data_IF_395309957759
#
_entry.id   IF_395309957759
#
_cell.length_a   1.000
_cell.length_b   1.000
_cell.length_c   1.000
_cell.angle_alpha   90.00
_cell.angle_beta   90.00
_cell.angle_gamma   90.00
#
_symmetry.space_group_name_H-M   'P 1'
#
loop_
_entity.id
_entity.type
_entity.pdbx_description
1 polymer ?
#
# COMPACT_ATOMS: atom_id res chain seq x y z
N UNK A 1 -30.51 -8.95 -14.28
CA UNK A 1 -30.23 -7.98 -13.85
C UNK A 1 -29.42 -7.22 -13.95
N UNK A 2 -29.37 -5.88 -13.73
CA UNK A 2 -28.96 -4.83 -13.54
C UNK A 2 -27.68 -4.93 -12.94
N UNK A 3 -27.70 -5.62 -11.67
CA UNK A 3 -26.77 -5.06 -11.19
C UNK A 3 -25.38 -5.09 -11.71
N UNK A 4 -25.17 -5.74 -12.89
CA UNK A 4 -23.69 -5.44 -13.34
C UNK A 4 -23.47 -4.57 -13.62
N UNK A 5 -24.98 -3.42 -14.48
CA UNK A 5 -24.53 -2.56 -15.22
C UNK A 5 -24.25 -1.59 -14.12
N UNK A 6 -24.86 -1.90 -12.63
CA UNK A 6 -24.75 -0.42 -11.46
C UNK A 6 -24.06 -1.14 -10.77
N UNK A 7 -22.83 -0.83 -10.45
CA UNK A 7 -21.90 -1.43 -9.59
C UNK A 7 -21.93 -0.53 -8.75
N UNK A 8 -22.65 0.14 -8.14
CA UNK A 8 -22.15 0.97 -7.19
C UNK A 8 -22.59 0.69 -5.11
N UNK A 9 -22.31 1.14 -4.91
CA UNK A 9 -22.74 0.65 -3.37
C UNK A 9 -23.53 1.72 -2.72
N UNK A 10 -24.36 1.44 -1.65
CA UNK A 10 -25.50 2.59 -1.18
C UNK A 10 -24.77 2.82 0.03
N UNK A 11 -25.02 4.33 0.68
CA UNK A 11 -24.45 4.29 1.97
C UNK A 11 -25.48 5.56 2.34
N UNK A 12 -26.47 5.21 3.22
CA UNK A 12 -27.92 5.94 2.88
C UNK A 12 -29.16 6.00 1.95
N UNK A 13 -29.00 7.07 1.75
CA UNK A 13 -29.48 7.64 0.21
C UNK A 13 -28.56 7.66 -0.59
N UNK A 14 -27.40 7.50 -0.50
CA UNK A 14 -26.09 7.66 -1.41
C UNK A 14 -25.75 6.70 -2.62
N UNK A 15 -25.41 6.62 -3.81
CA UNK A 15 -25.13 5.77 -4.32
C UNK A 15 -23.68 5.92 -4.45
N UNK A 16 -23.22 4.71 -4.76
CA UNK A 16 -21.16 5.22 -5.00
C UNK A 16 -21.02 3.97 -5.65
N UNK A 17 -19.60 4.20 -6.72
CA UNK A 17 -18.89 3.47 -7.27
C UNK A 17 -17.55 4.11 -7.16
N UNK A 18 -16.86 4.20 -5.96
CA UNK A 18 -15.56 4.95 -5.75
C UNK A 18 -14.14 3.59 -5.96
N UNK A 19 -13.73 3.38 -6.78
CA UNK A 19 -12.74 2.17 -6.52
C UNK A 19 -11.17 2.98 -7.45
N UNK A 20 -10.43 2.15 -7.16
CA UNK A 20 -9.40 2.97 -6.84
C UNK A 20 -7.88 1.95 -7.34
N UNK A 21 -7.04 2.31 -8.46
CA UNK A 21 -5.79 1.38 -8.79
C UNK A 21 -4.95 1.90 -7.44
N UNK A 22 -4.52 1.03 -6.65
CA UNK A 22 -3.57 1.34 -5.50
C UNK A 22 -1.89 0.30 -5.64
N UNK A 23 -0.82 1.03 -5.89
CA UNK A 23 0.46 0.30 -6.12
C UNK A 23 1.37 0.90 -4.62
N UNK A 24 2.11 -0.15 -3.88
CA UNK A 24 2.93 0.36 -2.76
C UNK A 24 3.71 -0.79 -2.85
N UNK A 25 4.93 -0.29 -2.38
CA UNK A 25 6.01 -1.46 -2.56
C UNK A 25 6.87 -1.26 -0.65
N UNK A 26 8.20 -2.67 -0.87
CA UNK A 26 8.22 -2.56 0.01
C UNK A 26 9.74 -1.17 0.00
N UNK A 27 10.11 -0.84 1.17
CA UNK A 27 11.12 -0.39 1.15
C UNK A 27 12.53 -0.58 0.53
N UNK A 28 13.09 0.41 -0.71
CA UNK A 28 14.32 -0.25 -1.38
C UNK A 28 13.56 -1.57 -2.75
N UNK A 29 12.01 -1.77 -2.39
CA UNK A 29 11.99 -2.81 -3.04
C UNK A 29 12.22 -4.34 -2.84
N UNK A 30 12.45 -4.49 -2.24
CA UNK A 30 13.28 -5.80 -1.65
C UNK A 30 12.02 -6.58 -1.97
N UNK A 31 13.05 -7.51 -2.23
CA UNK A 31 11.65 -8.62 -3.10
C UNK A 31 11.60 -9.85 -1.94
N UNK A 32 10.84 -9.31 -1.48
CA UNK A 32 10.34 -10.54 -0.06
C UNK A 32 8.70 -11.18 -0.08
N UNK A 33 8.29 -11.08 -0.84
CA UNK A 33 6.88 -11.53 -1.10
C UNK A 33 6.65 -12.99 -2.03
N UNK A 34 7.29 -14.19 -1.47
CA UNK A 34 7.33 -15.32 -1.64
C UNK A 34 6.52 -16.65 -1.25
N UNK A 35 5.86 -17.50 -1.47
CA UNK A 35 5.90 -18.49 -0.97
C UNK A 35 4.67 -18.09 0.25
N UNK A 36 5.05 -18.61 1.44
CA UNK A 36 4.75 -18.65 2.85
C UNK A 36 3.97 -17.23 3.01
N UNK A 37 4.90 -15.74 2.67
CA UNK A 37 4.94 -15.10 3.15
C UNK A 37 4.22 -13.83 2.09
N UNK A 38 3.91 -14.17 1.04
CA UNK A 38 3.43 -14.07 0.12
C UNK A 38 2.02 -14.36 0.22
N UNK A 39 1.51 -15.73 0.83
CA UNK A 39 0.68 -15.39 0.90
C UNK A 39 -0.27 -15.20 2.84
N UNK A 40 0.73 -14.82 3.13
CA UNK A 40 0.61 -14.49 4.71
C UNK A 40 0.38 -13.03 4.51
N UNK A 41 0.93 -11.83 3.41
CA UNK A 41 0.57 -10.70 3.19
C UNK A 41 -0.95 -10.68 2.73
N UNK A 42 -1.00 -11.51 1.86
CA UNK A 42 -2.04 -11.81 1.24
C UNK A 42 -3.61 -11.50 2.21
N UNK A 43 -3.53 -12.22 2.97
CA UNK A 43 -4.43 -12.60 3.95
C UNK A 43 -4.10 -11.17 5.01
N UNK A 44 -3.13 -10.88 5.55
CA UNK A 44 -3.27 -9.44 6.27
C UNK A 44 -3.75 -8.62 5.78
N UNK A 45 -3.63 -8.17 4.79
CA UNK A 45 -4.30 -6.60 3.69
C UNK A 45 -5.65 -7.06 3.63
N UNK A 46 -6.11 -8.50 3.49
CA UNK A 46 -7.34 -8.98 3.18
C UNK A 46 -8.71 -8.67 4.53
N UNK A 47 -7.69 -8.78 5.50
CA UNK A 47 -8.39 -8.66 6.89
C UNK A 47 -8.32 -7.06 7.00
N UNK A 48 -7.26 -7.00 7.06
CA UNK A 48 -7.30 -5.20 7.70
C UNK A 48 -8.41 -4.49 6.72
N UNK A 49 -8.29 -4.71 5.00
CA UNK A 49 -9.51 -4.45 4.65
C UNK A 49 -10.70 -4.20 4.76
N UNK A 50 -11.30 -5.41 5.10
CA UNK A 50 -12.45 -5.78 5.48
C UNK A 50 -12.92 -5.61 6.93
N UNK A 51 -11.85 -5.07 7.90
CA UNK A 51 -12.50 -4.32 9.25
C UNK A 51 -12.50 -2.80 8.93
N UNK A 52 -12.55 -1.73 7.64
CA UNK A 52 -13.13 -1.10 7.11
C UNK A 52 -13.74 -0.83 6.26
N UNK A 53 -14.56 -1.66 5.59
CA UNK A 53 -15.16 -2.02 5.10
C UNK A 53 -15.37 -1.87 3.70
N UNK A 54 -13.65 -1.92 3.10
CA UNK A 54 -13.33 -1.57 1.88
C UNK A 54 -12.96 -3.34 1.41
N UNK A 55 -13.21 -3.04 -0.14
CA UNK A 55 -14.01 -4.40 -0.49
C UNK A 55 -12.24 -4.22 -1.57
N UNK A 56 -11.66 -5.40 -1.65
CA UNK A 56 -10.71 -5.85 -2.61
C UNK A 56 -11.64 -6.58 -3.45
N UNK A 57 -11.37 -5.65 -4.58
CA UNK A 57 -12.32 -6.23 -6.18
C UNK A 57 -10.83 -6.74 -6.81
N UNK A 58 -9.89 -6.94 -6.83
CA UNK A 58 -8.63 -7.57 -7.61
C UNK A 58 -6.99 -7.35 -6.82
N UNK A 59 -6.26 -8.03 -6.60
CA UNK A 59 -4.88 -7.84 -5.83
C UNK A 59 -4.12 -9.08 -6.23
N UNK A 60 -2.90 -8.31 -6.76
CA UNK A 60 -1.68 -8.73 -6.63
C UNK A 60 -0.43 -8.60 -5.68
N UNK A 61 -0.18 -9.90 -5.33
CA UNK A 61 1.14 -9.75 -4.64
C UNK A 61 2.29 -9.97 -5.63
N UNK A 62 3.03 -9.26 -5.92
CA UNK A 62 4.24 -9.00 -6.57
C UNK A 62 5.47 -9.33 -5.39
N UNK A 63 6.67 -9.61 -5.97
CA UNK A 63 7.66 -10.11 -4.80
C UNK A 63 8.44 -8.78 -4.48
N UNK A 64 8.16 -7.86 -5.13
CA UNK A 64 8.69 -6.20 -4.69
C UNK A 64 7.43 -5.29 -4.60
N UNK A 65 6.07 -5.34 -4.93
CA UNK A 65 5.05 -4.33 -4.74
C UNK A 65 3.99 -5.07 -4.69
N UNK A 66 3.20 -4.06 -4.80
CA UNK A 66 1.71 -5.09 -4.71
C UNK A 66 0.92 -3.89 -5.05
N UNK A 67 0.13 -4.54 -6.16
CA UNK A 67 -1.06 -4.30 -6.73
C UNK A 67 -1.91 -4.37 -6.36
N UNK A 68 -3.40 -3.23 -5.79
CA UNK A 68 -4.92 -3.80 -5.69
C UNK A 68 -5.94 -2.64 -6.27
N UNK A 69 -6.94 -3.34 -6.60
CA UNK A 69 -7.99 -2.74 -6.63
C UNK A 69 -8.98 -2.47 -5.82
N UNK A 70 -9.11 -1.61 -5.44
CA UNK A 70 -9.75 -1.26 -3.71
C UNK A 70 -11.32 -0.40 -4.34
N UNK A 71 -12.54 -0.92 -3.93
CA UNK A 71 -13.42 0.03 -3.57
C UNK A 71 -13.91 0.54 -2.19
N UNK A 72 -13.50 1.61 -1.99
CA UNK A 72 -13.24 2.32 -0.85
C UNK A 72 -14.65 3.51 -0.83
N UNK A 73 -15.41 3.43 0.43
CA UNK A 73 -16.75 4.30 0.67
C UNK A 73 -15.96 5.70 0.60
N UNK A 74 -17.21 6.38 0.65
CA UNK A 74 -17.09 8.10 0.12
C UNK A 74 -16.75 8.41 1.44
N UNK A 75 -16.96 7.97 2.85
CA UNK A 75 -16.42 8.46 3.98
C UNK A 75 -15.32 8.28 4.46
N UNK A 76 -14.57 7.18 3.87
CA UNK A 76 -12.90 6.93 3.78
C UNK A 76 -12.26 8.05 2.57
N UNK A 77 -11.15 8.21 3.56
CA UNK A 77 -9.90 9.34 2.44
C UNK A 77 -9.18 8.22 1.87
N UNK A 78 -8.56 8.17 0.56
CA UNK A 78 -8.02 7.21 0.29
C UNK A 78 -6.48 7.21 0.82
N UNK A 79 -6.30 8.51 1.53
CA UNK A 79 -4.78 8.59 2.13
C UNK A 79 -4.28 7.74 3.45
N UNK A 80 -6.11 8.23 3.91
CA UNK A 80 -6.47 7.79 5.41
C UNK A 80 -6.59 6.60 5.58
N UNK A 81 -6.83 5.74 4.49
CA UNK A 81 -7.33 4.64 4.27
C UNK A 81 -5.47 3.24 4.41
N UNK A 82 -4.75 4.13 3.19
CA UNK A 82 -3.68 3.93 2.70
C UNK A 82 -2.91 3.68 4.22
N UNK A 83 -3.12 4.97 4.96
CA UNK A 83 -2.20 5.01 6.06
C UNK A 83 -2.62 4.21 7.14
N UNK A 84 -3.42 3.57 7.37
CA UNK A 84 -3.81 2.46 8.12
C UNK A 84 -3.13 1.56 7.34
N UNK A 85 -3.56 1.26 6.15
CA UNK A 85 -3.61 -0.21 5.89
C UNK A 85 -1.49 -0.52 5.88
N UNK A 86 -1.24 0.64 5.58
CA UNK A 86 0.55 0.20 5.44
C UNK A 86 1.28 0.02 6.91
N UNK A 87 0.80 1.09 7.99
CA UNK A 87 0.48 1.09 8.88
C UNK A 87 0.41 0.07 9.96
N UNK A 88 -0.73 -1.07 9.46
CA UNK A 88 -1.10 -2.44 10.44
C UNK A 88 -0.32 -3.26 10.10
N UNK A 89 -0.44 -3.44 8.49
CA UNK A 89 0.22 -4.15 8.01
C UNK A 89 1.86 -4.53 8.12
N UNK A 90 2.71 -3.72 8.27
CA UNK A 90 4.06 -3.24 8.97
C UNK A 90 4.18 -3.75 10.07
N UNK A 91 3.21 -3.46 11.23
CA UNK A 91 3.40 -3.57 12.75
C UNK A 91 3.31 -5.10 12.53
N UNK A 92 2.14 -5.66 11.70
CA UNK A 92 1.98 -7.09 11.72
C UNK A 92 3.31 -8.14 11.09
N UNK A 93 3.49 -7.37 9.79
CA UNK A 93 4.38 -8.04 9.36
C UNK A 93 6.04 -8.43 10.24
N UNK A 94 6.31 -7.30 11.02
CA UNK A 94 7.41 -7.63 11.44
C UNK A 94 7.18 -8.04 12.79
N UNK A 95 5.97 -8.35 13.52
CA UNK A 95 5.43 -9.13 14.44
C UNK A 95 6.01 -10.93 14.45
N UNK A 96 5.17 -10.93 12.72
CA UNK A 96 5.43 -12.38 12.30
C UNK A 96 7.19 -12.51 11.91
N UNK A 97 7.80 -11.55 11.32
CA UNK A 97 8.98 -12.47 10.79
C UNK A 97 9.68 -10.99 11.52
N UNK A 98 10.16 -11.46 12.82
CA UNK A 98 10.87 -10.11 13.47
C UNK A 98 12.38 -10.44 12.79
N UNK A 99 13.04 -10.92 12.29
CA UNK A 99 14.20 -10.72 10.94
C UNK A 99 13.65 -9.23 10.63
N UNK A 100 13.22 -9.38 10.48
CA UNK A 100 13.08 -8.34 8.83
C UNK A 100 12.73 -6.87 9.79
N UNK A 101 12.63 -6.93 10.89
CA UNK A 101 12.90 -5.36 11.51
C UNK A 101 13.88 -4.74 11.54
N UNK A 102 15.66 -5.81 11.49
CA UNK A 102 16.96 -5.52 11.35
C UNK A 102 17.28 -5.41 10.29
N UNK A 103 16.23 -5.70 8.95
CA UNK A 103 16.87 -5.01 7.91
C UNK A 103 16.42 -3.83 7.21
N UNK A 104 15.26 -3.30 8.00
CA UNK A 104 14.79 -2.18 8.10
C UNK A 104 15.15 -1.50 8.28
N UNK A 105 15.90 -0.01 8.21
CA UNK A 105 15.90 0.96 8.92
C UNK A 105 15.40 1.61 9.24
N UNK A 106 14.62 2.48 10.53
CA UNK A 106 13.79 3.19 11.14
C UNK A 106 12.55 1.83 11.59
N UNK A 107 12.59 0.64 11.02
CA UNK A 107 11.17 0.11 11.13
C UNK A 107 10.51 0.65 10.59
N UNK A 108 11.02 0.64 8.75
CA UNK A 108 9.52 1.11 7.97
C UNK A 108 9.58 0.38 6.90
N UNK A 109 8.37 -0.84 7.00
CA UNK A 109 8.09 -2.00 6.05
C UNK A 109 7.92 -1.57 4.78
N UNK A 110 7.09 -0.25 4.69
CA UNK A 110 7.21 0.21 3.32
C UNK A 110 7.46 1.69 2.59
N UNK A 111 7.51 1.83 1.96
CA UNK A 111 8.18 3.05 1.00
C UNK A 111 7.09 4.01 1.45
N UNK A 112 7.86 5.34 1.26
CA UNK A 112 6.50 6.12 1.78
C UNK A 112 5.64 6.26 0.46
N UNK A 113 4.48 6.71 0.60
CA UNK A 113 3.46 7.02 -0.01
C UNK A 113 3.16 5.77 -0.92
N UNK A 114 2.47 6.09 -2.52
CA UNK A 114 1.76 5.13 -2.89
C UNK A 114 1.25 5.49 -4.19
N UNK A 115 0.83 4.64 -5.15
CA UNK A 115 0.34 4.93 -6.65
C UNK A 115 -1.02 4.92 -6.18
N UNK A 116 -1.71 6.03 -6.85
CA UNK A 116 -3.18 5.73 -7.29
C UNK A 116 -3.71 6.15 -8.37
N UNK A 117 -4.93 5.56 -8.99
CA UNK A 117 -6.00 5.66 -10.17
C UNK A 117 -6.90 5.33 -9.79
N UNK A 118 -7.73 6.32 -10.53
CA UNK A 118 -8.85 5.94 -10.67
C UNK A 118 -9.49 5.48 -11.86
N UNK A 119 -8.78 5.78 -12.90
CA UNK A 119 -9.12 5.13 -13.92
C UNK A 119 -8.49 3.46 -13.86
N UNK A 120 -8.31 2.66 -15.22
CA UNK A 120 -8.07 1.50 -15.07
C UNK A 120 -6.39 1.71 -15.02
N UNK A 121 -5.78 0.37 -15.22
CA UNK A 121 -4.62 0.09 -15.14
C UNK A 121 -3.67 0.84 -15.86
N UNK A 122 -2.50 1.49 -15.75
CA UNK A 122 -1.72 2.08 -16.48
C UNK A 122 -0.46 1.33 -15.93
N UNK A 123 -0.08 0.46 -17.15
CA UNK A 123 1.48 -0.29 -16.70
C UNK A 123 2.61 0.73 -16.98
N UNK A 124 2.49 1.34 -18.03
CA UNK A 124 3.70 2.27 -17.86
C UNK A 124 3.77 3.43 -16.56
N UNK A 125 2.81 3.91 -16.35
CA UNK A 125 2.86 5.15 -15.39
C UNK A 125 3.17 3.76 -13.94
N UNK A 126 2.76 2.96 -13.59
CA UNK A 126 2.59 1.98 -12.47
C UNK A 126 4.32 1.66 -12.56
N UNK A 127 5.08 1.83 -13.68
CA UNK A 127 6.58 0.88 -13.95
C UNK A 127 7.48 1.96 -13.20
N UNK A 128 7.11 3.21 -13.95
CA UNK A 128 8.05 4.56 -13.46
C UNK A 128 7.67 4.44 -11.97
N UNK A 129 6.45 4.86 -11.42
CA UNK A 129 6.55 4.61 -10.38
C UNK A 129 7.31 3.54 -8.99
N UNK A 130 7.17 2.61 -9.71
CA UNK A 130 8.49 1.56 -8.63
C UNK A 130 9.62 1.84 -8.88
N UNK A 131 9.91 2.78 -9.96
CA UNK A 131 11.23 2.51 -10.62
C UNK A 131 11.69 3.79 -9.48
N UNK A 132 10.76 4.77 -9.43
CA UNK A 132 11.48 6.00 -8.90
C UNK A 132 11.17 5.61 -7.04
N UNK A 133 10.64 4.43 -6.46
CA UNK A 133 10.82 4.78 -5.63
C UNK A 133 12.12 4.39 -4.31
N UNK A 134 12.53 3.09 -5.44
CA UNK A 134 14.20 3.02 -5.06
C UNK A 134 15.12 3.87 -4.83
N UNK A 135 15.15 5.16 -5.82
CA UNK A 135 15.97 5.99 -5.78
C UNK A 135 14.90 7.15 -5.01
N UNK A 136 14.40 7.33 -4.43
CA UNK A 136 13.91 8.42 -3.41
C UNK A 136 13.85 7.72 -1.97
N UNK A 137 13.91 6.23 -2.04
CA UNK A 137 14.36 5.79 -0.51
C UNK A 137 15.59 6.01 -0.81
N UNK A 138 16.24 5.83 -1.73
CA UNK A 138 17.72 5.73 -1.25
C UNK A 138 18.23 7.58 -1.04
N UNK A 139 17.87 8.70 -1.50
CA UNK A 139 17.84 9.83 -1.38
C UNK A 139 17.83 10.56 0.01
N UNK A 140 16.11 9.44 0.75
CA UNK A 140 16.27 9.97 1.43
C UNK A 140 16.82 9.61 2.61
N UNK A 141 17.27 8.05 2.38
CA UNK A 141 18.18 7.75 3.79
C UNK A 141 19.53 8.49 3.60
N UNK A 142 19.91 8.74 2.73
CA UNK A 142 20.99 9.92 2.42
C UNK A 142 21.17 11.03 3.20
N UNK A 143 19.72 11.63 3.17
CA UNK A 143 19.81 12.85 3.19
C UNK A 143 19.60 12.66 4.94
N UNK A 144 19.01 11.76 5.98
CA UNK A 144 18.78 11.27 7.22
C UNK A 144 19.57 10.83 8.09
N UNK A 145 20.97 10.58 6.97
CA UNK A 145 21.89 10.43 7.58
C UNK A 145 23.01 12.01 7.91
N UNK A 146 23.15 12.24 6.84
CA UNK A 146 23.79 13.58 6.90
C UNK A 146 22.90 14.72 7.65
N UNK A 147 21.82 14.65 7.94
CA UNK A 147 21.22 15.87 8.34
C UNK A 147 20.71 15.97 9.81
N UNK A 148 21.52 15.72 10.57
CA UNK A 148 20.73 15.63 11.91
C UNK A 148 20.34 16.20 12.88
N UNK A 149 20.05 17.73 11.67
CA UNK A 149 18.80 18.55 12.45
C UNK A 149 17.53 18.02 12.80
N UNK A 150 17.00 17.13 11.93
CA UNK A 150 15.28 16.52 12.01
C UNK A 150 15.98 15.13 11.09
N UNK A 151 16.23 13.99 12.68
CA UNK A 151 16.05 12.86 12.38
C UNK A 151 14.87 12.23 12.15
N UNK A 152 13.79 12.78 12.62
CA UNK A 152 12.56 12.38 12.06
C UNK A 152 11.59 12.44 10.61
N UNK A 153 12.42 13.74 10.01
CA UNK A 153 10.93 13.65 9.24
C UNK A 153 11.68 13.80 7.71
N UNK A 154 13.14 13.56 8.35
CA UNK A 154 13.20 14.00 6.92
C UNK A 154 12.98 14.78 5.83
N UNK A 155 12.40 15.06 6.48
CA UNK A 155 11.68 15.73 6.12
C UNK A 155 12.17 16.85 5.16
N UNK A 156 11.86 16.42 5.14
CA UNK A 156 11.02 16.98 5.15
C UNK A 156 10.81 16.93 4.39
#
# INVERSE_FOLDING_TARGET
MKKEIFNGNSLAHTKWNCKYHIVFAPKYRRKVFFEEKRQEVREILRTLCKWKGVEIIEGEVCPDHIHLLLSIPPKISVSGFMGYLKGKSSLIIFQKYGNLKFAYRNREFWCRGFYVDTAGKDAKAIKEYIANQLEQDKQSDQLSMFDPRDPFTGSR
#
